data_IF_365045985127
#
_entry.id   IF_365045985127
#
_cell.length_a   1.000
_cell.length_b   1.000
_cell.length_c   1.000
_cell.angle_alpha   90.00
_cell.angle_beta   90.00
_cell.angle_gamma   90.00
#
_symmetry.space_group_name_H-M   'P 1'
#
loop_
_entity.id
_entity.type
_entity.pdbx_description
1 polymer ?
#
# COMPACT_ATOMS: atom_id res chain seq x y z
N UNK A 1 29.16 -8.74 0.38
CA UNK A 1 27.78 -8.29 1.63
C UNK A 1 26.78 -9.53 0.76
N UNK A 2 27.19 -10.76 1.45
CA UNK A 2 26.06 -11.72 0.94
C UNK A 2 24.75 -11.46 1.51
N UNK A 3 23.47 -11.67 0.61
CA UNK A 3 22.11 -11.40 1.63
C UNK A 3 22.07 -12.74 2.41
N UNK A 4 21.77 -12.55 3.19
CA UNK A 4 21.16 -13.54 4.66
C UNK A 4 20.00 -14.20 3.71
N UNK A 5 19.96 -15.84 4.42
CA UNK A 5 18.32 -16.03 3.67
C UNK A 5 17.16 -15.57 4.29
N UNK A 6 16.28 -15.18 3.81
CA UNK A 6 15.09 -15.41 3.79
C UNK A 6 13.98 -16.39 4.83
N UNK A 7 14.11 -16.42 6.26
CA UNK A 7 13.25 -17.79 6.72
C UNK A 7 12.15 -17.79 5.76
N UNK A 8 12.11 -19.74 5.54
CA UNK A 8 11.09 -19.97 4.89
C UNK A 8 9.80 -20.20 5.92
N UNK A 9 8.82 -19.08 5.96
CA UNK A 9 7.13 -18.85 6.60
C UNK A 9 6.52 -19.52 5.61
N UNK A 10 6.35 -20.62 6.95
CA UNK A 10 4.95 -21.59 6.50
C UNK A 10 4.06 -20.90 6.02
N UNK A 11 3.39 -21.01 5.18
CA UNK A 11 2.30 -20.41 4.28
C UNK A 11 0.77 -21.42 4.75
N UNK A 12 0.24 -20.75 5.49
CA UNK A 12 -1.47 -21.55 5.49
C UNK A 12 -1.91 -20.91 4.41
N UNK A 13 -2.12 -22.31 3.99
CA UNK A 13 -2.78 -23.02 2.86
C UNK A 13 -4.29 -23.40 3.55
N UNK A 14 -5.35 -22.87 3.44
CA UNK A 14 -6.44 -22.74 4.04
C UNK A 14 -7.50 -22.17 3.55
N UNK A 15 -8.99 -22.46 3.59
CA UNK A 15 -10.15 -21.31 3.31
C UNK A 15 -10.37 -20.70 5.01
N UNK A 16 -10.77 -19.85 4.94
CA UNK A 16 -10.74 -18.80 5.93
C UNK A 16 -11.55 -19.51 7.33
N UNK A 17 -10.17 -20.16 7.69
CA UNK A 17 -11.08 -20.90 9.04
C UNK A 17 -10.56 -20.10 10.27
N UNK A 18 -12.14 -19.63 11.08
CA UNK A 18 -12.36 -18.94 11.91
C UNK A 18 -11.42 -19.21 12.46
N UNK A 19 -10.34 -19.18 13.49
CA UNK A 19 -9.55 -19.59 14.57
C UNK A 19 -10.11 -18.87 15.62
N UNK A 20 -10.94 -19.59 16.48
CA UNK A 20 -11.37 -18.54 18.17
C UNK A 20 -10.25 -17.96 18.56
N UNK A 21 -10.22 -16.77 18.97
CA UNK A 21 -9.12 -16.14 19.81
C UNK A 21 -8.22 -17.48 21.18
N UNK A 22 -8.65 -17.79 21.35
CA UNK A 22 -8.50 -18.76 22.61
C UNK A 22 -7.22 -19.85 22.32
N UNK A 23 -7.53 -20.18 20.76
CA UNK A 23 -6.48 -21.29 20.49
C UNK A 23 -5.51 -21.11 19.50
N UNK A 24 -5.19 -19.34 19.59
CA UNK A 24 -4.12 -18.86 18.96
C UNK A 24 -2.57 -19.17 19.61
N UNK A 25 -1.78 -19.77 18.61
CA UNK A 25 -0.28 -19.96 19.21
C UNK A 25 0.16 -18.76 20.34
N UNK A 26 0.94 -18.80 21.29
CA UNK A 26 1.08 -17.84 21.85
C UNK A 26 2.29 -16.70 21.23
N UNK A 27 2.61 -17.28 19.74
CA UNK A 27 3.49 -16.55 18.87
C UNK A 27 2.69 -16.30 17.52
N UNK A 28 3.61 -15.06 17.36
CA UNK A 28 2.52 -14.33 16.38
C UNK A 28 2.22 -15.22 14.95
N UNK A 29 1.16 -14.98 14.51
CA UNK A 29 0.62 -15.67 13.13
C UNK A 29 0.74 -14.76 11.79
N UNK A 30 2.00 -15.05 11.11
CA UNK A 30 1.71 -14.01 9.71
C UNK A 30 1.31 -14.63 8.71
N UNK A 31 0.24 -13.58 8.43
CA UNK A 31 -0.79 -13.83 7.79
C UNK A 31 0.04 -13.23 6.31
N UNK A 32 0.31 -14.00 5.42
CA UNK A 32 0.43 -13.74 3.92
C UNK A 32 -0.82 -13.43 3.11
N UNK A 33 -1.22 -11.78 2.26
CA UNK A 33 -2.73 -11.88 1.47
C UNK A 33 -2.33 -12.63 0.13
N UNK A 34 -3.22 -13.27 -0.58
CA UNK A 34 -3.30 -13.86 -1.60
C UNK A 34 -3.51 -12.50 -2.78
N UNK A 35 -3.63 -11.27 -2.46
CA UNK A 35 -4.04 -10.00 -3.18
C UNK A 35 -3.03 -9.21 -3.50
N UNK A 36 -3.07 -8.57 -4.46
CA UNK A 36 -2.44 -7.03 -4.17
C UNK A 36 -2.25 -6.55 -3.44
N UNK A 37 -0.79 -5.83 -2.78
CA UNK A 37 -0.62 -5.35 -1.79
C UNK A 37 -1.68 -4.17 -1.82
N UNK A 38 -2.07 -3.50 -0.90
CA UNK A 38 -2.61 -2.08 -0.24
C UNK A 38 -1.47 -0.75 -0.45
N UNK A 39 -2.23 0.09 -1.14
CA UNK A 39 -2.00 1.76 -1.32
C UNK A 39 -2.14 2.49 -0.04
N UNK A 40 -1.23 2.70 0.62
CA UNK A 40 -1.58 3.60 1.86
C UNK A 40 -1.44 4.67 1.83
N UNK A 41 -2.41 6.06 2.31
CA UNK A 41 -2.44 7.09 2.11
C UNK A 41 -2.34 7.86 3.49
N UNK A 42 -1.49 8.91 3.73
CA UNK A 42 -1.77 9.78 4.94
C UNK A 42 -2.97 10.56 4.92
N UNK A 43 -3.87 9.92 5.64
CA UNK A 43 -5.21 11.15 6.15
C UNK A 43 -4.70 12.74 6.31
N UNK A 44 -3.67 12.77 7.51
CA UNK A 44 -3.20 14.07 8.04
C UNK A 44 -2.87 14.79 7.00
N UNK A 45 -1.89 14.18 5.99
CA UNK A 45 -1.48 14.90 4.63
C UNK A 45 -2.90 15.21 3.54
N UNK A 46 -3.42 14.47 3.40
CA UNK A 46 -5.06 14.55 2.75
C UNK A 46 -5.67 15.90 2.80
N UNK A 47 -5.60 15.78 4.27
CA UNK A 47 -6.25 17.08 5.16
C UNK A 47 -5.84 18.51 4.70
N UNK A 48 -4.75 18.28 4.81
CA UNK A 48 -3.66 19.62 4.49
C UNK A 48 -3.50 20.43 2.84
N UNK A 49 -4.16 19.10 1.81
CA UNK A 49 -3.77 19.62 0.44
C UNK A 49 -5.42 20.52 0.54
N UNK A 50 -5.37 21.50 -0.55
CA UNK A 50 -6.48 21.76 -0.93
C UNK A 50 -7.26 21.04 -1.87
N UNK A 51 -6.53 20.33 -2.77
CA UNK A 51 -7.50 18.68 -3.62
C UNK A 51 -7.68 17.79 -3.38
N UNK A 52 -7.35 17.13 -1.84
CA UNK A 52 -7.16 16.16 -1.52
C UNK A 52 -7.87 14.97 -1.74
N UNK A 53 -9.17 15.54 -1.70
CA UNK A 53 -10.36 14.56 -2.18
C UNK A 53 -10.13 14.36 -3.95
N UNK A 54 -10.15 14.84 -4.98
CA UNK A 54 -9.97 14.84 -6.23
C UNK A 54 -8.77 13.97 -6.54
N UNK A 55 -7.66 14.42 -5.41
CA UNK A 55 -6.23 13.24 -5.97
C UNK A 55 -6.57 12.13 -5.26
N UNK A 56 -6.92 11.49 -4.58
CA UNK A 56 -7.42 10.58 -3.86
C UNK A 56 -8.41 9.82 -5.22
N UNK A 57 -9.46 10.45 -5.60
CA UNK A 57 -10.13 9.82 -7.12
C UNK A 57 -9.35 9.65 -8.16
N UNK A 58 -8.43 10.56 -8.18
CA UNK A 58 -7.12 10.38 -9.34
C UNK A 58 -6.80 8.81 -8.93
N UNK A 59 -6.07 9.12 -7.95
CA UNK A 59 -5.15 7.97 -7.65
C UNK A 59 -6.10 6.65 -7.76
N UNK A 60 -7.08 6.71 -7.42
CA UNK A 60 -7.89 5.36 -7.04
C UNK A 60 -8.30 5.11 -8.87
N UNK A 61 -8.43 6.03 -9.64
CA UNK A 61 -8.79 6.03 -10.89
C UNK A 61 -7.81 5.34 -12.16
N UNK A 62 -7.19 5.75 -11.67
CA UNK A 62 -5.36 5.25 -12.22
C UNK A 62 -4.80 3.46 -11.82
N UNK A 63 -4.88 3.45 -10.43
CA UNK A 63 -4.56 2.37 -9.66
C UNK A 63 -5.77 1.22 -10.15
N UNK A 64 -6.97 1.36 -10.75
CA UNK A 64 -8.12 0.91 -11.72
C UNK A 64 -7.58 0.76 -12.80
N UNK A 65 -7.25 1.58 -13.65
CA UNK A 65 -7.13 1.47 -15.12
C UNK A 65 -5.55 1.05 -15.13
N UNK A 66 -4.74 0.94 -14.39
CA UNK A 66 -3.23 0.16 -14.36
C UNK A 66 -3.51 -1.33 -14.12
N UNK A 67 -4.20 -1.66 -13.07
CA UNK A 67 -4.68 -2.92 -12.77
C UNK A 67 -5.22 -4.14 -14.18
N UNK A 68 -6.05 -3.04 -14.56
CA UNK A 68 -6.89 -3.56 -15.55
C UNK A 68 -6.09 -4.10 -16.81
N UNK A 69 -5.11 -3.07 -16.72
CA UNK A 69 -4.31 -3.11 -17.92
C UNK A 69 -3.71 -4.48 -17.81
N UNK A 70 -3.10 -4.59 -16.32
CA UNK A 70 -2.20 -5.79 -15.93
C UNK A 70 -2.78 -7.00 -15.85
N UNK A 71 -3.93 -7.34 -16.13
CA UNK A 71 -5.25 -8.09 -15.57
C UNK A 71 -4.77 -8.47 -13.80
N UNK A 72 -4.13 -7.42 -13.17
CA UNK A 72 -4.01 -8.05 -11.74
C UNK A 72 -5.44 -7.24 -11.44
N UNK A 73 -5.40 -8.10 -9.98
CA UNK A 73 -6.40 -7.09 -8.85
C UNK A 73 -6.33 -5.90 -8.66
N UNK A 74 -7.03 -5.03 -8.54
CA UNK A 74 -6.75 -3.64 -7.88
C UNK A 74 -6.65 -3.94 -6.66
N UNK A 75 -5.39 -2.65 -6.35
CA UNK A 75 -5.04 -2.41 -4.86
C UNK A 75 -5.90 -1.65 -4.10
N UNK A 76 -6.23 -2.13 -2.67
CA UNK A 76 -7.23 -1.25 -1.73
C UNK A 76 -6.06 -0.38 -1.74
N UNK A 77 -7.13 0.97 -1.59
CA UNK A 77 -6.56 2.00 -0.95
C UNK A 77 -6.83 2.24 0.33
N UNK A 78 -6.19 2.24 1.08
CA UNK A 78 -6.34 2.51 3.03
C UNK A 78 -5.74 3.66 3.66
N UNK A 79 -6.58 4.35 3.56
CA UNK A 79 -6.26 5.23 4.74
C UNK A 79 -5.23 5.29 6.00
N UNK A 80 -4.26 5.58 6.32
CA UNK A 80 -3.30 5.47 7.15
C UNK A 80 -3.21 7.04 8.48
N UNK A 81 -2.69 6.51 9.68
CA UNK A 81 -2.36 7.99 10.19
C UNK A 81 -1.02 8.36 9.50
N UNK A 82 -0.42 9.07 10.54
CA UNK A 82 0.96 10.19 9.88
C UNK A 82 1.93 9.20 9.93
N UNK A 83 3.06 9.08 8.79
CA UNK A 83 3.92 8.51 8.63
C UNK A 83 5.01 9.22 9.26
N UNK A 84 5.17 10.28 10.01
CA UNK A 84 6.01 10.88 10.52
C UNK A 84 6.65 11.56 9.55
N UNK A 85 6.31 12.20 8.62
CA UNK A 85 6.74 13.16 7.37
C UNK A 85 5.86 14.23 7.09
N UNK A 86 5.36 15.19 7.01
CA UNK A 86 4.48 15.76 6.74
C UNK A 86 4.82 17.14 5.85
N UNK A 87 4.89 16.62 4.60
CA UNK A 87 5.47 17.88 3.16
C UNK A 87 4.66 19.17 3.27
N UNK A 88 4.70 20.23 3.05
CA UNK A 88 3.99 21.19 3.17
C UNK A 88 3.04 21.57 2.43
N UNK A 89 2.90 20.66 0.87
CA UNK A 89 1.60 20.57 0.32
C UNK A 89 1.39 19.65 -0.66
N UNK A 90 1.93 18.58 -0.39
CA UNK A 90 1.92 17.29 -0.56
C UNK A 90 1.31 16.12 0.02
N UNK A 91 1.14 14.55 -0.46
CA UNK A 91 0.01 13.62 0.29
C UNK A 91 1.09 12.66 0.37
N UNK A 92 1.71 11.85 1.31
CA UNK A 92 2.73 10.84 1.94
C UNK A 92 1.60 9.70 1.48
N UNK A 93 2.05 8.65 0.59
CA UNK A 93 1.67 7.79 -0.23
C UNK A 93 2.52 6.51 0.03
N UNK A 94 2.51 5.40 0.04
CA UNK A 94 3.35 4.12 0.13
C UNK A 94 2.59 3.29 -0.47
N UNK A 95 3.16 2.20 -0.27
CA UNK A 95 2.93 0.64 -0.93
C UNK A 95 3.89 -0.19 -0.50
N UNK A 96 3.28 -1.99 -0.09
CA UNK A 96 4.23 -2.67 -0.27
C UNK A 96 5.52 -2.64 -1.30
N UNK A 97 5.82 -2.37 -2.03
CA UNK A 97 7.09 -1.99 -2.43
C UNK A 97 7.49 -1.26 -2.41
N UNK A 98 7.49 0.09 -2.00
CA UNK A 98 8.02 1.64 -1.98
C UNK A 98 8.31 1.39 -0.43
N UNK A 99 7.21 0.69 0.63
CA UNK A 99 7.88 0.28 2.04
C UNK A 99 9.13 -0.50 1.90
N UNK A 100 9.14 -2.11 1.06
CA UNK A 100 10.35 -2.53 1.10
C UNK A 100 11.29 -2.16 0.86
N UNK A 101 11.66 -0.60 0.09
CA UNK A 101 12.95 -0.26 -0.43
C UNK A 101 13.52 0.96 0.59
N UNK A 102 12.12 0.72 1.45
CA UNK A 102 12.45 2.07 2.83
C UNK A 102 11.90 3.95 2.14
N UNK A 103 11.26 3.97 1.09
CA UNK A 103 10.94 4.82 0.61
C UNK A 103 9.29 5.02 0.51
N UNK A 104 8.75 6.54 0.41
CA UNK A 104 7.69 7.37 0.04
C UNK A 104 7.48 8.07 -1.21
N UNK A 105 6.17 7.59 -1.41
CA UNK A 105 5.47 8.48 -2.67
C UNK A 105 4.88 9.85 -2.04
N UNK A 106 5.37 10.89 -2.43
CA UNK A 106 5.02 12.28 -1.87
C UNK A 106 4.47 12.55 -3.77
N UNK A 107 2.78 13.01 -3.10
CA UNK A 107 2.11 13.34 -4.53
C UNK A 107 1.43 14.49 -3.95
N UNK A 108 1.56 15.84 -4.81
CA UNK A 108 1.86 17.01 -4.64
C UNK A 108 -0.23 17.27 -5.10
N UNK A 109 -0.27 16.87 -6.42
CA UNK A 109 -1.91 17.25 -6.83
C UNK A 109 -2.16 15.78 -8.01
N UNK A 110 -3.39 15.84 -8.48
CA UNK A 110 -4.52 14.82 -8.95
C UNK A 110 -2.81 14.61 -10.95
N UNK A 111 -2.40 15.62 -11.23
CA UNK A 111 -1.81 15.63 -12.14
C UNK A 111 -0.66 14.71 -11.89
N UNK A 112 0.10 14.42 -10.64
CA UNK A 112 0.82 13.47 -10.78
C UNK A 112 0.74 12.25 -9.84
N UNK A 113 -1.28 11.73 -10.49
CA UNK A 113 -1.50 10.64 -10.15
C UNK A 113 -1.29 9.28 -10.72
N UNK A 114 -0.72 9.40 -12.12
CA UNK A 114 -0.76 8.30 -12.88
C UNK A 114 0.99 7.80 -12.78
N UNK A 115 1.74 8.83 -12.77
CA UNK A 115 3.13 8.86 -12.31
C UNK A 115 2.99 8.08 -10.76
N UNK A 116 2.93 8.49 -9.72
CA UNK A 116 2.24 8.02 -8.54
C UNK A 116 1.74 6.53 -8.53
N UNK A 117 0.73 6.33 -9.55
CA UNK A 117 0.12 4.86 -9.38
C UNK A 117 1.57 4.27 -10.21
N UNK A 118 2.08 4.31 -10.72
CA UNK A 118 3.13 3.58 -11.60
C UNK A 118 4.19 3.00 -10.61
N UNK A 119 4.45 3.99 -9.65
CA UNK A 119 5.88 3.81 -8.79
C UNK A 119 5.16 2.87 -7.49
N UNK A 120 4.35 3.41 -7.10
CA UNK A 120 3.21 2.52 -6.35
C UNK A 120 2.84 0.93 -6.87
N UNK A 121 2.72 0.87 -7.96
CA UNK A 121 2.72 -1.03 -8.04
C UNK A 121 3.86 -1.14 -8.75
N UNK A 122 4.99 -0.54 -8.53
CA UNK A 122 6.30 -1.38 -8.99
C UNK A 122 6.71 -1.05 -10.18
N UNK A 123 6.74 0.11 -10.88
CA UNK A 123 7.05 0.33 -12.23
C UNK A 123 8.47 0.91 -12.42
N UNK A 124 8.64 1.14 -11.37
CA UNK A 124 9.97 2.19 -10.76
C UNK A 124 11.20 1.37 -10.82
#
# INVERSE_FOLDING_TARGET
>A
MSPTPRPAVAGIRGPAAYIPIMLLPPSPIVARPRGTPPVLICRKCLSRVDDGKALKQALKSELKQRSQSRGVKRPRVVMTGCFGICPKRAVVTASAATLGRGEYVLVKDAGQAEEAAGVLMGEG
#
